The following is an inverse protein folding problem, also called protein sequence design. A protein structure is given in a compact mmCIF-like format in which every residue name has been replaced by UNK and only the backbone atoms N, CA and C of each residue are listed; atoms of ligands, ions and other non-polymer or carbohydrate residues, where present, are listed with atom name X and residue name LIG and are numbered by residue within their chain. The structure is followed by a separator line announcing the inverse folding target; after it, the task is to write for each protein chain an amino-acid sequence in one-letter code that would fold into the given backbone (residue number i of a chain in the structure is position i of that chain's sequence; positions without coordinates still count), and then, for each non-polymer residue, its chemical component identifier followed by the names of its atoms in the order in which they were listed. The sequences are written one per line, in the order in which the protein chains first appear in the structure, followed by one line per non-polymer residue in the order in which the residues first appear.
data_IF_464178441335
#
_entry.id   IF_464178441335
#
_cell.length_a   1.000
_cell.length_b   1.000
_cell.length_c   1.000
_cell.angle_alpha   90.00
_cell.angle_beta   90.00
_cell.angle_gamma   90.00
#
_symmetry.space_group_name_H-M   'P 1'
#
loop_
_entity.id
_entity.type
_entity.pdbx_description
1 polymer ?
#
# COMPACT_ATOMS: atom_id res chain seq x y z
N UNK A 1 -20.27 -0.98 -12.78
CA UNK A 1 -19.79 -1.55 -11.76
C UNK A 1 -18.29 -1.21 -11.59
N UNK A 2 -17.23 -1.18 -10.58
CA UNK A 2 -16.20 -0.36 -10.53
C UNK A 2 -15.57 -1.78 -9.15
N UNK A 3 -14.65 -2.55 -9.26
CA UNK A 3 -14.06 -3.49 -8.84
C UNK A 3 -12.90 -3.06 -8.07
N UNK A 4 -12.26 -3.23 -6.90
CA UNK A 4 -10.68 -3.46 -6.77
C UNK A 4 -9.75 -4.63 -7.63
N UNK A 5 -8.85 -3.99 -8.25
CA UNK A 5 -8.15 -4.30 -9.42
C UNK A 5 -6.83 -5.40 -8.35
N UNK A 6 -7.01 -6.30 -8.53
CA UNK A 6 -5.63 -7.78 -8.46
C UNK A 6 -4.72 -7.62 -8.45
N UNK A 7 -4.06 -8.83 -9.04
CA UNK A 7 -2.40 -9.12 -8.98
C UNK A 7 -2.10 -9.21 -10.70
N UNK A 8 -2.35 -7.83 -11.50
CA UNK A 8 -2.30 -8.02 -12.57
C UNK A 8 -0.67 -7.86 -13.19
N UNK A 9 -0.06 -7.46 -14.67
CA UNK A 9 0.69 -6.85 -15.13
C UNK A 9 1.09 -5.56 -14.57
N UNK A 10 2.32 -5.09 -14.06
CA UNK A 10 2.41 -3.65 -13.71
C UNK A 10 2.26 -2.77 -15.11
N UNK A 11 0.97 -1.74 -14.09
CA UNK A 11 0.17 -0.87 -15.22
C UNK A 11 0.53 0.57 -14.15
N UNK A 12 0.03 1.79 -15.20
CA UNK A 12 0.25 2.89 -14.73
C UNK A 12 -0.93 2.94 -13.59
N UNK A 13 -0.86 3.86 -12.56
CA UNK A 13 -2.40 4.44 -12.17
C UNK A 13 -3.62 4.76 -13.10
N UNK A 14 -4.95 4.82 -12.89
CA UNK A 14 -5.90 5.00 -13.44
C UNK A 14 -7.53 4.12 -13.22
N UNK A 15 -8.33 4.22 -14.45
CA UNK A 15 -9.28 3.54 -14.02
C UNK A 15 -9.38 2.93 -15.72
N UNK A 16 -9.27 1.29 -15.51
CA UNK A 16 -9.14 0.07 -16.74
C UNK A 16 -10.52 -0.23 -16.69
N UNK A 17 -11.04 -0.14 -18.07
CA UNK A 17 -12.20 -1.28 -18.46
C UNK A 17 -11.71 -2.99 -18.19
N UNK A 18 -12.58 -3.54 -17.93
CA UNK A 18 -12.27 -5.01 -17.39
C UNK A 18 -12.49 -5.51 -18.87
N UNK A 19 -11.45 -5.98 -19.52
CA UNK A 19 -11.52 -6.78 -20.66
C UNK A 19 -10.75 -8.04 -20.42
N UNK A 20 -11.07 -8.80 -21.28
CA UNK A 20 -10.75 -10.29 -21.34
C UNK A 20 -9.34 -10.64 -20.91
N UNK A 21 -8.39 -10.02 -21.77
CA UNK A 21 -7.25 -9.92 -21.20
C UNK A 21 -7.14 -9.69 -19.78
N UNK A 22 -7.82 -9.19 -19.45
CA UNK A 22 -7.83 -8.75 -18.11
C UNK A 22 -8.17 -9.70 -16.69
N UNK A 23 -9.04 -10.22 -17.39
CA UNK A 23 -9.65 -11.76 -16.92
C UNK A 23 -9.10 -12.85 -17.03
N UNK A 24 -8.28 -12.98 -17.85
CA UNK A 24 -7.64 -14.18 -17.99
C UNK A 24 -6.29 -13.98 -17.37
N UNK A 25 -5.66 -12.91 -17.12
CA UNK A 25 -4.53 -12.82 -16.11
C UNK A 25 -4.79 -12.52 -14.69
N UNK A 26 -6.14 -12.13 -13.98
CA UNK A 26 -6.58 -12.41 -13.53
C UNK A 26 -6.91 -14.16 -12.42
N UNK A 27 -7.00 -14.58 -13.25
CA UNK A 27 -7.75 -16.11 -13.58
C UNK A 27 -6.36 -17.03 -13.40
N UNK A 28 -5.46 -16.91 -14.04
CA UNK A 28 -4.26 -17.32 -14.04
C UNK A 28 -3.22 -16.66 -12.58
N UNK A 29 -3.37 -15.65 -12.06
CA UNK A 29 -2.73 -15.11 -11.03
C UNK A 29 -1.04 -15.30 -11.37
N UNK A 30 -0.86 -14.31 -12.54
CA UNK A 30 0.14 -14.49 -13.03
C UNK A 30 1.46 -13.93 -12.35
N UNK A 31 0.92 -12.93 -10.89
CA UNK A 31 2.23 -12.04 -10.55
C UNK A 31 1.84 -12.65 -8.89
N UNK A 32 0.85 -13.93 -8.59
CA UNK A 32 0.61 -14.68 -7.57
C UNK A 32 -1.05 -14.61 -7.21
N UNK A 33 -1.57 -15.12 -5.95
CA UNK A 33 -2.85 -15.20 -5.77
C UNK A 33 -3.10 -14.34 -4.63
N UNK A 34 -4.14 -13.51 -4.66
CA UNK A 34 -4.69 -12.64 -3.58
C UNK A 34 -6.17 -12.52 -3.71
N UNK A 35 -6.82 -12.35 -2.46
CA UNK A 35 -8.14 -12.32 -2.42
C UNK A 35 -8.56 -10.95 -3.52
N UNK A 36 -7.66 -9.95 -3.88
CA UNK A 36 -8.40 -8.76 -4.80
C UNK A 36 -8.40 -8.98 -6.13
N UNK A 37 -7.51 -10.60 -7.16
CA UNK A 37 -7.74 -10.97 -7.68
C UNK A 37 -9.44 -11.32 -8.14
N UNK A 38 -10.30 -11.49 -7.51
CA UNK A 38 -11.40 -11.23 -7.53
C UNK A 38 -12.25 -10.42 -7.75
N UNK A 39 -11.47 -9.12 -7.73
CA UNK A 39 -12.80 -8.15 -7.90
C UNK A 39 -13.33 -7.25 -9.38
N UNK A 40 -12.29 -7.33 -9.89
CA UNK A 40 -12.13 -7.58 -11.68
C UNK A 40 -13.27 -8.51 -12.00
N UNK A 41 -12.99 -9.96 -11.73
CA UNK A 41 -13.90 -10.81 -12.03
C UNK A 41 -15.42 -10.84 -11.51
N UNK A 42 -15.73 -10.33 -10.59
CA UNK A 42 -16.87 -10.21 -10.00
C UNK A 42 -17.56 -8.69 -10.21
N UNK A 43 -17.20 -8.07 -10.51
CA UNK A 43 -17.60 -6.71 -11.04
C UNK A 43 -17.85 -6.96 -12.42
N UNK A 44 -16.91 -7.96 -13.30
CA UNK A 44 -17.50 -8.46 -14.79
C UNK A 44 -18.86 -9.08 -14.69
N UNK A 45 -18.79 -10.13 -14.01
CA UNK A 45 -19.77 -10.82 -13.66
C UNK A 45 -21.31 -10.24 -13.64
N UNK A 46 -21.22 -9.21 -12.63
CA UNK A 46 -22.15 -8.44 -12.18
C UNK A 46 -22.89 -7.57 -13.59
N UNK A 47 -21.77 -6.99 -13.87
CA UNK A 47 -22.39 -6.01 -15.07
C UNK A 47 -22.53 -6.66 -16.23
N UNK A 48 -22.30 -7.81 -16.54
CA UNK A 48 -23.09 -8.52 -17.53
C UNK A 48 -24.55 -9.04 -17.35
N UNK A 49 -25.13 -8.97 -16.30
CA UNK A 49 -26.17 -9.15 -15.64
C UNK A 49 -26.62 -7.69 -15.85
N UNK A 50 -27.05 -6.76 -16.03
CA UNK A 50 -27.59 -5.10 -16.51
C UNK A 50 -27.16 -4.41 -17.97
N UNK A 51 -28.23 -3.98 -18.10
CA UNK A 51 -27.84 -3.06 -19.03
C UNK A 51 -27.27 -2.48 -18.99
N UNK A 52 -26.48 -1.97 -20.24
CA UNK A 52 -25.14 -0.87 -20.45
C UNK A 52 -24.45 -0.74 -19.65
N UNK A 53 -24.31 -1.85 -18.68
CA UNK A 53 -23.17 -1.47 -18.00
C UNK A 53 -22.16 -2.21 -17.61
N UNK A 54 -20.85 -1.40 -17.87
CA UNK A 54 -19.39 -1.75 -18.05
C UNK A 54 -19.00 -1.79 -16.58
N UNK A 55 -17.67 -3.07 -16.74
CA UNK A 55 -17.08 -3.69 -15.61
C UNK A 55 -15.44 -2.62 -15.64
N UNK A 56 -15.28 -2.10 -14.51
CA UNK A 56 -14.08 -1.30 -14.64
C UNK A 56 -13.24 -1.99 -13.14
N UNK A 57 -11.82 -1.51 -13.20
CA UNK A 57 -11.33 -1.50 -11.53
C UNK A 57 -10.55 -0.58 -11.87
N UNK A 58 -10.16 0.38 -10.83
CA UNK A 58 -9.27 1.74 -10.21
C UNK A 58 -8.06 1.16 -9.61
N UNK A 59 -6.96 1.77 -9.98
CA UNK A 59 -5.67 1.59 -9.60
C UNK A 59 -5.11 0.78 -8.78
N UNK A 60 -5.07 -0.89 -9.74
CA UNK A 60 -4.52 -1.75 -8.91
C UNK A 60 -3.97 -2.12 -8.06
N UNK A 61 -3.26 -3.11 -7.46
CA UNK A 61 -2.03 -2.66 -6.43
C UNK A 61 -0.79 -2.83 -7.15
N UNK A 62 -1.04 -3.23 -8.17
CA UNK A 62 0.23 -3.57 -8.79
C UNK A 62 0.59 -2.08 -10.06
N UNK A 63 -0.02 -1.03 -9.60
CA UNK A 63 0.26 0.52 -9.98
C UNK A 63 2.01 0.26 -10.19
N UNK A 64 2.51 0.93 -11.11
CA UNK A 64 3.64 1.21 -11.45
C UNK A 64 4.30 2.61 -11.73
N UNK A 65 4.75 3.36 -11.07
CA UNK A 65 4.87 4.37 -11.62
C UNK A 65 6.78 5.00 -11.21
N UNK A 66 7.27 3.99 -10.77
CA UNK A 66 8.53 3.84 -10.71
C UNK A 66 9.20 5.14 -11.59
N UNK A 67 10.49 5.85 -11.42
CA UNK A 67 11.23 6.10 -12.19
C UNK A 67 12.58 4.91 -12.19
N UNK A 68 13.54 4.87 -13.54
CA UNK A 68 14.08 3.60 -13.67
C UNK A 68 15.40 3.40 -12.77
N UNK A 69 15.69 4.93 -12.03
CA UNK A 69 16.82 4.79 -11.00
C UNK A 69 16.05 3.66 -9.25
N UNK A 70 14.62 3.95 -9.45
CA UNK A 70 13.83 3.33 -8.21
C UNK A 70 13.98 1.87 -8.49
N UNK A 71 14.08 1.58 -9.61
CA UNK A 71 14.04 -0.44 -10.21
C UNK A 71 15.32 -0.82 -9.79
N UNK A 72 16.33 -0.23 -9.26
CA UNK A 72 17.56 -0.79 -9.35
C UNK A 72 17.86 -1.12 -7.62
N UNK A 73 17.84 -2.59 -7.05
CA UNK A 73 17.68 -2.93 -6.19
C UNK A 73 19.15 -3.54 -5.32
N UNK A 74 20.29 -3.12 -6.07
CA UNK A 74 21.48 -3.13 -5.78
C UNK A 74 22.55 -4.81 -6.34
N UNK A 75 21.61 -5.58 -7.23
CA UNK A 75 22.25 -6.62 -7.47
C UNK A 75 21.24 -7.20 -8.88
N UNK A 76 21.85 -6.89 -10.55
CA UNK A 76 21.07 -7.50 -11.57
C UNK A 76 20.27 -8.55 -11.03
N UNK A 77 20.22 -9.68 -10.44
CA UNK A 77 19.38 -10.78 -10.54
C UNK A 77 17.73 -10.49 -9.90
N UNK A 78 17.78 -9.04 -8.77
CA UNK A 78 17.17 -8.44 -7.84
C UNK A 78 16.17 -7.36 -8.67
N UNK A 79 15.10 -6.89 -8.53
CA UNK A 79 14.33 -5.99 -9.40
C UNK A 79 13.54 -5.39 -8.34
N UNK A 80 13.58 -3.91 -8.06
CA UNK A 80 12.50 -3.56 -6.88
C UNK A 80 10.89 -3.68 -7.91
N UNK A 81 10.35 -3.94 -7.10
CA UNK A 81 8.71 -4.58 -7.91
C UNK A 81 7.86 -3.39 -7.26
N UNK A 82 6.94 -2.53 -7.86
CA UNK A 82 5.98 -1.50 -7.35
C UNK A 82 4.77 -2.37 -6.46
N UNK A 83 4.68 -2.77 -5.67
CA UNK A 83 3.08 -3.41 -5.33
C UNK A 83 2.44 -2.35 -3.98
N UNK A 84 1.44 -1.95 -3.61
CA UNK A 84 1.01 -1.48 -2.64
C UNK A 84 -0.70 -0.85 -2.48
N UNK A 85 -0.49 -0.31 -1.60
CA UNK A 85 -2.37 0.11 -1.70
C UNK A 85 -2.32 1.71 -2.24
N UNK A 86 -2.22 1.74 -3.65
CA UNK A 86 -2.25 2.44 -4.68
C UNK A 86 -3.84 2.98 -5.09
N UNK A 87 -4.92 2.38 -4.41
CA UNK A 87 -6.07 2.76 -4.91
C UNK A 87 -6.14 3.99 -3.53
N UNK A 88 -6.40 3.49 -2.33
CA UNK A 88 -6.38 4.11 -1.22
C UNK A 88 -4.79 5.43 -1.42
N UNK A 89 -3.88 5.50 -1.47
CA UNK A 89 -2.58 6.44 -1.72
C UNK A 89 -3.70 7.26 -2.61
N UNK A 90 -3.66 6.66 -3.89
CA UNK A 90 -4.14 8.02 -4.87
C UNK A 90 -5.35 8.88 -4.40
N UNK A 91 -6.32 7.76 -3.73
CA UNK A 91 -8.08 8.34 -2.83
C UNK A 91 -7.27 9.97 -2.21
N UNK A 92 -6.34 9.14 -0.97
CA UNK A 92 -6.38 10.20 -0.43
C UNK A 92 -5.42 11.26 -0.38
N UNK A 93 -4.51 11.34 -1.44
CA UNK A 93 -3.89 12.59 -2.40
C UNK A 93 -4.62 13.31 -2.87
N UNK A 94 -5.63 12.51 -3.48
CA UNK A 94 -6.55 13.93 -3.93
C UNK A 94 -7.54 14.52 -3.42
N UNK A 95 -8.18 13.31 -2.12
CA UNK A 95 -9.12 14.25 -1.43
C UNK A 95 -8.42 15.60 -0.45
N UNK A 96 -6.95 15.32 -0.93
CA UNK A 96 -5.94 16.41 0.50
C UNK A 96 -5.70 17.52 -0.53
N UNK A 97 -5.67 17.39 -1.64
CA UNK A 97 -5.21 18.94 -2.57
C UNK A 97 -7.04 18.89 -2.97
N UNK A 98 -7.98 18.22 -3.28
CA UNK A 98 -9.08 18.95 -2.93
C UNK A 98 -9.38 19.96 -1.96
N UNK A 99 -9.04 19.48 -0.85
CA UNK A 99 -9.39 19.92 0.63
C UNK A 99 -8.68 21.48 0.79
N UNK A 100 -8.08 21.51 0.17
CA UNK A 100 -6.75 22.63 0.25
C UNK A 100 -6.81 23.64 -1.24
N UNK A 101 -7.61 23.05 -2.32
CA UNK A 101 -8.39 23.73 -3.47
C UNK A 101 -6.36 23.58 -4.00
N UNK A 102 -6.23 22.93 -4.47
CA UNK A 102 -4.94 22.32 -5.28
C UNK A 102 -5.45 20.95 -6.10
N UNK A 103 -4.56 20.96 -7.03
CA UNK A 103 -4.85 19.58 -7.95
C UNK A 103 -3.51 18.86 -7.30
N UNK A 104 -3.62 17.52 -7.60
CA UNK A 104 -2.76 16.51 -7.46
C UNK A 104 -1.48 16.63 -7.83
N UNK A 105 -1.99 16.85 -9.55
CA UNK A 105 -0.67 17.02 -10.18
C UNK A 105 0.48 18.03 -10.51
N UNK A 106 0.01 19.02 -9.13
CA UNK A 106 0.80 19.89 -8.72
C UNK A 106 1.63 19.95 -7.19
N UNK A 107 1.40 18.89 -7.19
CA UNK A 107 2.22 18.71 -5.59
C UNK A 107 2.81 17.19 -5.42
N UNK A 108 4.02 17.53 -4.24
CA UNK A 108 4.72 16.41 -4.07
C UNK A 108 4.22 16.02 -2.76
N UNK A 109 3.76 14.96 -2.45
CA UNK A 109 3.63 14.24 -1.15
C UNK A 109 4.24 12.91 -1.09
N UNK A 110 3.95 12.56 0.53
CA UNK A 110 4.34 11.80 1.24
C UNK A 110 3.16 10.78 1.75
N UNK A 111 2.61 9.76 1.05
CA UNK A 111 1.56 9.28 1.75
C UNK A 111 2.14 7.52 2.48
N UNK A 112 1.29 7.58 3.67
CA UNK A 112 1.51 6.67 4.87
C UNK A 112 0.42 5.91 4.83
N UNK A 113 0.58 4.24 4.20
CA UNK A 113 -0.83 3.57 4.60
C UNK A 113 -0.65 3.02 5.31
N UNK A 114 -1.34 2.69 6.75
CA UNK A 114 -1.21 1.69 7.90
C UNK A 114 -2.49 0.86 7.70
N UNK A 115 -2.23 -0.26 7.28
CA UNK A 115 -2.93 -1.56 7.56
C UNK A 115 -2.27 -2.82 7.94
N UNK A 116 -3.00 -3.69 7.30
CA UNK A 116 -1.91 -5.48 7.80
C UNK A 116 -0.71 -5.47 6.58
N UNK A 117 -0.99 -4.55 6.12
CA UNK A 117 0.88 -4.28 5.64
C UNK A 117 1.04 -2.45 5.39
N UNK A 118 2.24 -2.37 5.55
CA UNK A 118 2.69 -0.96 5.70
C UNK A 118 3.19 -0.59 4.07
N UNK A 119 3.02 0.67 3.66
CA UNK A 119 3.31 1.38 2.39
C UNK A 119 3.60 2.89 2.45
N UNK A 120 4.29 3.27 1.94
CA UNK A 120 5.11 4.46 1.93
C UNK A 120 5.29 5.10 0.63
N UNK A 121 4.84 5.98 -0.17
CA UNK A 121 5.21 6.32 -1.59
C UNK A 121 5.20 7.76 -1.49
N UNK A 122 6.73 7.75 -2.36
CA UNK A 122 6.27 9.61 -2.75
C UNK A 122 5.77 9.73 -3.88
N UNK A 123 4.75 10.44 -3.78
CA UNK A 123 3.84 10.94 -4.93
C UNK A 123 4.45 12.70 -5.68
N UNK A 124 5.44 12.44 -6.48
CA UNK A 124 5.38 13.32 -7.05
C UNK A 124 4.70 14.06 -8.84
N UNK A 125 4.03 15.01 -8.36
CA UNK A 125 3.33 15.56 -9.17
C UNK A 125 2.15 14.46 -10.31
N UNK A 126 1.60 14.04 -8.91
CA UNK A 126 0.29 13.29 -9.61
C UNK A 126 1.10 11.69 -9.75
N UNK A 127 2.39 11.18 -9.81
CA UNK A 127 2.67 9.75 -10.05
C UNK A 127 3.71 9.29 -8.83
N UNK A 128 3.17 8.35 -8.42
CA UNK A 128 4.15 7.40 -7.43
C UNK A 128 5.13 7.08 -8.05
N UNK A 129 6.52 8.19 -7.60
CA UNK A 129 7.86 7.69 -8.50
C UNK A 129 8.57 6.33 -7.70
N UNK A 130 8.08 6.04 -6.39
CA UNK A 130 9.45 5.25 -5.29
C UNK A 130 7.69 4.70 -4.01
N UNK A 131 7.96 3.85 -4.04
CA UNK A 131 7.17 3.20 -2.62
C UNK A 131 7.83 2.03 -2.26
N UNK A 132 7.85 1.18 -0.72
CA UNK A 132 8.05 -0.24 -0.64
C UNK A 132 7.25 -1.28 -1.30
N UNK A 133 7.34 -2.34 -1.00
CA UNK A 133 6.92 -3.25 -2.00
C UNK A 133 5.98 -4.18 -0.28
N UNK A 134 4.85 -3.44 -0.38
CA UNK A 134 4.41 -3.51 0.92
C UNK A 134 3.73 -5.37 0.76
N UNK A 135 3.33 -6.20 -0.28
CA UNK A 135 2.87 -7.34 -0.04
C UNK A 135 3.61 -8.27 0.52
N UNK A 136 5.04 -8.71 0.58
CA UNK A 136 5.45 -9.67 0.46
C UNK A 136 7.01 -9.48 0.84
N UNK A 137 7.74 -8.47 1.34
CA UNK A 137 8.08 -8.12 1.82
C UNK A 137 9.03 -6.44 1.17
N UNK A 138 9.50 -5.42 2.07
CA UNK A 138 10.18 -4.40 1.74
C UNK A 138 9.50 -2.95 2.99
N UNK A 139 10.80 -2.40 3.68
CA UNK A 139 10.20 -1.81 4.44
C UNK A 139 9.66 -1.97 6.17
N UNK A 140 9.03 -1.09 6.69
CA UNK A 140 8.25 -1.43 8.10
C UNK A 140 7.72 -2.60 8.15
N UNK A 141 7.97 -3.05 9.53
CA UNK A 141 7.30 -4.50 9.91
C UNK A 141 5.73 -3.34 9.96
N UNK A 142 4.63 -4.63 9.65
CA UNK A 142 3.57 -4.48 10.25
C UNK A 142 2.66 -5.29 10.97
N UNK A 143 1.44 -5.16 11.53
CA UNK A 143 0.79 -6.24 12.31
C UNK A 143 0.66 -7.61 11.61
N UNK A 144 1.02 -7.96 10.67
CA UNK A 144 0.75 -9.47 9.63
C UNK A 144 2.01 -9.57 9.09
N UNK A 145 3.32 -8.59 8.97
CA UNK A 145 4.18 -8.71 7.78
C UNK A 145 5.45 -8.72 8.63
N UNK A 146 6.52 -8.81 8.37
CA UNK A 146 8.04 -9.07 8.76
C UNK A 146 8.38 -7.67 8.63
N UNK A 147 7.55 -6.99 7.34
CA UNK A 147 8.80 -6.27 7.00
C UNK A 147 10.37 -6.51 6.49
N UNK A 148 11.55 -5.61 6.09
CA UNK A 148 12.21 -6.21 5.46
C UNK A 148 13.73 -6.58 7.16
N UNK A 149 13.85 -7.80 6.63
CA UNK A 149 14.77 -8.98 7.59
C UNK A 149 16.04 -8.25 7.10
N UNK A 150 17.16 -8.82 7.94
CA UNK A 150 18.27 -9.42 7.84
C UNK A 150 18.42 -9.87 6.80
N UNK A 151 19.23 -9.65 5.76
CA UNK A 151 19.30 -10.51 4.39
C UNK A 151 20.31 -12.10 4.82
N UNK A 152 21.02 -11.28 5.58
CA UNK A 152 22.05 -12.53 6.04
C UNK A 152 21.62 -14.29 6.66
N UNK A 153 20.51 -12.96 7.79
CA UNK A 153 20.17 -14.22 8.73
C UNK A 153 18.95 -14.96 7.74
N UNK A 154 17.88 -14.31 7.02
CA UNK A 154 17.04 -14.93 6.10
C UNK A 154 17.95 -15.67 5.65
N UNK A 155 19.35 -15.63 4.57
CA UNK A 155 20.02 -17.20 4.06
C UNK A 155 20.28 -17.76 4.89
N UNK A 156 20.81 -17.71 5.73
CA UNK A 156 21.01 -18.77 7.04
C UNK A 156 19.90 -19.37 7.28
N UNK A 157 18.33 -18.89 7.87
CA UNK A 157 17.27 -19.53 7.96
C UNK A 157 17.03 -20.40 7.29
N UNK A 158 17.19 -19.96 5.27
CA UNK A 158 16.60 -21.08 4.26
C UNK A 158 17.27 -22.14 4.20
N UNK A 159 18.50 -22.29 4.53
CA UNK A 159 19.47 -23.20 4.71
C UNK A 159 19.86 -24.32 5.58
N UNK A 160 18.55 -23.93 6.75
CA UNK A 160 19.47 -24.36 8.22
C UNK A 160 18.71 -25.70 8.07
N UNK A 161 17.53 -26.03 7.39
CA UNK A 161 17.12 -27.52 7.15
C UNK A 161 15.96 -27.53 8.35
N UNK A 162 15.30 -26.66 8.65
CA UNK A 162 14.92 -26.69 10.00
C UNK A 162 13.03 -25.81 8.95
N UNK A 163 13.33 -25.12 7.53
CA UNK A 163 11.82 -24.77 7.15
C UNK A 163 11.79 -24.56 5.77
N UNK A 164 10.72 -24.86 5.12
CA UNK A 164 10.57 -24.98 3.85
C UNK A 164 10.40 -23.58 3.38
N UNK A 165 10.20 -23.29 2.15
CA UNK A 165 10.25 -21.89 1.77
C UNK A 165 8.83 -21.26 1.93
N UNK A 166 7.56 -22.37 1.92
CA UNK A 166 6.00 -22.04 2.19
C UNK A 166 6.11 -21.56 3.26
N UNK A 167 7.08 -22.20 4.44
CA UNK A 167 7.38 -21.78 6.05
C UNK A 167 7.36 -20.52 6.39
N UNK A 168 8.91 -20.34 5.70
CA UNK A 168 9.78 -18.66 5.32
C UNK A 168 8.66 -17.74 4.65
N UNK A 169 8.36 -17.77 4.01
CA UNK A 169 7.15 -16.79 2.85
C UNK A 169 6.15 -16.31 3.81
N UNK A 170 5.05 -17.43 4.98
CA UNK A 170 4.30 -17.33 5.86
C UNK A 170 4.92 -16.61 6.73
N UNK A 171 6.01 -16.66 7.41
CA UNK A 171 7.01 -15.65 8.74
C UNK A 171 6.74 -14.48 8.01
N UNK A 172 7.00 -14.26 6.60
CA UNK A 172 7.58 -12.86 6.18
C UNK A 172 5.57 -12.41 5.87
N UNK A 173 4.68 -12.95 5.25
CA UNK A 173 3.29 -12.42 5.48
C UNK A 173 2.28 -13.31 5.65
N UNK A 174 1.62 -13.00 6.59
CA UNK A 174 0.65 -13.64 7.43
C UNK A 174 1.32 -13.77 8.83
N UNK A 175 2.31 -14.05 9.39
CA UNK A 175 2.65 -14.54 10.50
C UNK A 175 4.24 -13.91 10.49
N UNK A 176 4.00 -12.68 10.41
CA UNK A 176 5.32 -11.42 10.96
C UNK A 176 5.07 -10.66 12.01
N UNK A 177 5.82 -9.87 11.99
CA UNK A 177 5.52 -8.61 12.39
C UNK A 177 4.36 -8.74 14.17
N UNK A 178 3.48 -7.58 14.53
CA UNK A 178 2.54 -7.89 15.39
C UNK A 178 1.98 -9.21 15.56
N UNK A 179 1.63 -9.92 14.54
CA UNK A 179 1.32 -11.18 14.88
C UNK A 179 2.43 -12.63 15.04
N UNK A 180 3.78 -12.33 14.35
CA UNK A 180 4.81 -12.77 14.29
C UNK A 180 5.16 -13.18 16.37
N UNK A 181 5.43 -11.43 17.06
CA UNK A 181 5.66 -11.19 18.63
C UNK A 181 4.67 -11.24 18.92
N UNK A 182 3.43 -11.45 19.15
CA UNK A 182 2.43 -11.03 20.29
C UNK A 182 1.21 -12.22 20.00
N UNK A 183 1.26 -13.05 18.88
CA UNK A 183 -0.20 -13.82 18.85
C UNK A 183 -1.22 -13.36 18.21
N UNK A 184 -1.17 -11.63 17.86
CA UNK A 184 -2.27 -10.90 17.10
C UNK A 184 -1.67 -10.06 16.33
N UNK A 185 -2.78 -9.85 15.08
CA UNK A 185 -2.35 -8.76 14.22
C UNK A 185 -3.91 -7.33 14.58
N UNK A 186 -4.67 -7.66 15.61
CA UNK A 186 -5.02 -6.20 16.10
C UNK A 186 -4.16 -5.21 16.41
N UNK A 187 -3.92 -4.22 16.31
CA UNK A 187 -2.76 -2.99 16.34
C UNK A 187 -3.61 -2.26 17.95
N UNK A 188 -4.98 -2.62 17.86
CA UNK A 188 -6.01 -2.31 18.86
C UNK A 188 -5.71 -3.12 20.04
N UNK A 189 -5.72 -4.25 19.79
CA UNK A 189 -5.46 -4.73 20.66
C UNK A 189 -4.09 -4.71 21.67
N UNK A 190 -2.99 -4.78 20.90
CA UNK A 190 -1.73 -4.67 21.10
C UNK A 190 -1.45 -3.32 21.80
N UNK A 191 -2.03 -1.92 21.46
CA UNK A 191 -2.47 -0.36 22.15
C UNK A 191 -3.14 -1.06 23.34
N UNK A 192 -4.10 -1.68 23.56
CA UNK A 192 -4.47 -1.93 25.18
C UNK A 192 -3.32 -2.52 25.75
N UNK A 193 -3.09 -3.72 25.50
CA UNK A 193 -1.65 -4.07 26.40
C UNK A 193 -0.80 -3.46 26.59
N UNK A 194 -0.46 -2.39 25.90
CA UNK A 194 0.65 -1.23 26.01
C UNK A 194 0.29 -0.33 27.60
N UNK A 195 -1.35 -0.03 27.35
CA UNK A 195 -1.68 1.17 28.07
C UNK A 195 -2.22 0.17 29.54
N UNK A 196 -2.46 -0.95 29.73
CA UNK A 196 -2.12 -1.80 30.65
C UNK A 196 -0.84 -2.19 31.13
N UNK A 197 -0.34 -1.59 30.86
CA UNK A 197 1.50 -2.21 31.42
C UNK A 197 2.16 -3.03 31.11
N UNK A 198 2.14 -3.75 29.54
CA UNK A 198 2.41 -4.64 29.08
C UNK A 198 3.86 -3.70 27.90
N UNK A 199 5.05 -3.86 28.65
CA UNK A 199 6.55 -3.16 28.34
C UNK A 199 6.97 -4.30 26.71
N UNK A 200 6.40 -4.74 26.67
CA UNK A 200 6.92 -5.63 25.03
C UNK A 200 6.05 -4.72 24.25
N UNK A 201 4.23 -4.91 24.30
CA UNK A 201 3.76 -4.43 23.32
C UNK A 201 3.97 -3.30 23.23
N UNK A 202 4.45 -2.30 24.07
CA UNK A 202 4.34 -0.66 23.99
C UNK A 202 6.05 -0.77 23.28
N UNK A 203 6.87 -1.57 23.38
CA UNK A 203 8.01 -1.35 22.81
C UNK A 203 8.07 -1.51 21.15
N UNK A 204 7.13 -3.11 21.20
CA UNK A 204 6.41 -3.22 19.41
C UNK A 204 5.81 -1.69 19.02
N UNK A 205 5.16 -1.43 19.29
CA UNK A 205 4.12 -0.51 18.87
C UNK A 205 5.42 1.03 18.64
N UNK A 206 6.21 1.08 19.49
CA UNK A 206 7.00 2.27 19.23
C UNK A 206 8.38 1.91 18.15
N UNK A 207 8.74 0.67 18.16
CA UNK A 207 9.68 0.27 17.15
C UNK A 207 8.35 0.11 15.64
N UNK A 208 7.58 -0.27 15.73
CA UNK A 208 6.69 -0.14 13.83
C UNK A 208 6.70 1.41 13.77
N UNK A 209 5.97 2.25 14.35
CA UNK A 209 6.13 3.52 14.24
C UNK A 209 7.45 4.37 14.02
N UNK A 210 8.61 3.79 14.65
CA UNK A 210 9.94 4.55 14.49
C UNK A 210 10.48 3.91 13.35
N UNK A 211 10.19 1.99 12.50
CA UNK A 211 10.03 1.86 11.07
C UNK A 211 9.60 2.81 9.87
N UNK A 212 7.97 2.98 10.61
CA UNK A 212 7.44 4.03 9.34
C UNK A 212 8.11 4.93 9.34
N UNK A 213 8.53 5.90 10.54
CA UNK A 213 8.71 7.27 10.22
C UNK A 213 10.10 7.21 9.52
N UNK A 214 11.34 6.49 9.49
CA UNK A 214 12.77 5.76 8.85
C UNK A 214 11.87 6.10 7.63
N UNK A 215 11.15 4.77 7.24
CA UNK A 215 11.00 5.31 5.61
C UNK A 215 9.84 6.05 5.22
N UNK A 216 9.19 7.30 5.90
CA UNK A 216 8.66 8.60 5.91
C UNK A 216 10.22 9.55 5.37
N UNK A 217 10.86 9.28 5.82
CA UNK A 217 12.46 9.78 5.41
C UNK A 217 12.95 9.60 4.45
N UNK A 218 13.05 8.30 4.09
CA UNK A 218 13.21 8.33 2.85
C UNK A 218 12.53 8.57 1.63
N UNK A 219 11.28 8.70 1.59
CA UNK A 219 10.82 9.20 0.92
C UNK A 219 10.50 10.67 0.83
N UNK A 220 11.00 11.16 1.84
CA UNK A 220 11.66 12.40 1.60
C UNK A 220 13.05 12.73 0.65
N UNK A 221 13.54 12.05 1.45
CA UNK A 221 15.20 12.29 0.20
C UNK A 221 15.13 11.78 -1.47
N UNK A 222 13.96 10.94 -1.94
CA UNK A 222 13.38 10.50 -2.98
C UNK A 222 12.76 11.98 -3.53
N UNK A 223 11.85 12.48 -3.10
CA UNK A 223 11.12 14.16 -3.47
C UNK A 223 12.87 14.95 -3.24
N UNK A 224 13.99 14.89 -2.67
CA UNK A 224 14.73 15.76 -2.66
C UNK A 224 14.23 17.03 -1.39
N UNK A 225 13.47 16.60 -0.62
CA UNK A 225 13.28 17.71 0.56
C UNK A 225 11.84 18.66 0.12
N UNK A 226 11.71 18.66 -1.10
CA UNK A 226 10.30 19.12 -1.77
C UNK A 226 9.24 18.57 -1.72
N UNK A 227 8.36 18.53 -0.29
CA UNK A 227 7.47 17.48 0.16
C UNK A 227 6.31 18.65 0.38
N UNK A 228 5.12 18.90 -0.65
CA UNK A 228 4.04 19.64 0.06
C UNK A 228 3.34 19.05 1.75
N UNK A 229 3.49 17.79 1.72
CA UNK A 229 2.91 17.21 2.58
C UNK A 229 3.12 15.78 2.64
N UNK A 230 3.07 15.51 4.63
CA UNK A 230 2.69 13.89 4.78
C UNK A 230 0.96 13.35 4.98
N UNK A 231 1.03 12.60 4.16
CA UNK A 231 -0.22 12.14 4.87
C UNK A 231 -0.47 10.40 5.36
N UNK A 232 -1.00 10.59 6.39
CA UNK A 232 -1.15 9.28 7.22
C UNK A 232 -2.56 8.89 7.04
N UNK A 233 -2.61 7.62 7.00
CA UNK A 233 -4.05 6.71 6.71
C UNK A 233 -4.02 5.31 6.46
N UNK A 234 -4.94 4.71 6.65
CA UNK A 234 -4.92 3.40 7.22
C UNK A 234 -6.25 3.26 8.20
N UNK A 235 -6.48 1.99 8.34
CA UNK A 235 -6.59 1.02 9.74
C UNK A 235 -5.94 1.48 11.33
N UNK A 236 -5.14 1.41 10.90
CA UNK A 236 -4.30 1.65 12.37
C UNK A 236 -3.89 3.45 12.60
N UNK A 237 -4.72 4.15 11.43
CA UNK A 237 -4.33 5.88 11.63
C UNK A 237 -5.52 6.08 12.51
N UNK A 238 -6.29 5.16 12.73
CA UNK A 238 -7.39 5.69 14.08
C UNK A 238 -6.90 5.88 15.56
N UNK A 239 -5.92 5.19 15.76
CA UNK A 239 -4.55 5.28 16.85
C UNK A 239 -4.34 6.57 17.03
N UNK A 240 -4.84 7.88 17.52
CA UNK A 240 -4.00 9.30 17.43
C UNK A 240 -2.52 8.79 18.29
N UNK A 241 -2.41 7.87 19.22
CA UNK A 241 -1.72 7.95 20.12
C UNK A 241 -0.12 7.12 19.16
N UNK A 242 -0.69 6.23 18.43
CA UNK A 242 0.15 5.27 17.25
C UNK A 242 1.32 6.58 16.49
N UNK A 243 -0.18 7.42 16.01
CA UNK A 243 0.02 8.64 14.69
C UNK A 243 1.33 9.20 15.53
N UNK A 244 1.18 9.55 16.95
CA UNK A 244 1.65 10.78 16.99
C UNK A 244 3.19 10.16 17.14
N UNK A 245 3.43 8.90 17.57
CA UNK A 245 4.83 8.60 17.71
C UNK A 245 5.53 8.76 16.58
N UNK A 246 4.60 8.37 15.07
CA UNK A 246 5.00 8.64 13.77
C UNK A 246 4.79 10.64 13.68
N UNK A 247 4.36 11.00 14.02
CA UNK A 247 4.41 12.78 13.73
C UNK A 247 5.77 13.28 14.69
N UNK A 248 5.49 12.94 15.93
CA UNK A 248 6.96 13.49 16.55
C UNK A 248 8.19 13.44 15.97
N UNK A 249 8.67 12.47 15.25
CA UNK A 249 10.06 11.95 14.18
C UNK A 249 9.71 13.02 12.64
N UNK A 250 8.69 13.50 12.13
CA UNK A 250 8.49 13.34 10.98
C UNK A 250 8.14 15.13 10.54
N UNK A 251 7.43 15.69 11.70
CA UNK A 251 6.56 16.74 11.71
C UNK A 251 7.27 18.17 10.98
N UNK A 252 9.18 17.52 11.30
CA UNK A 252 10.19 19.04 10.93
C UNK A 252 10.25 18.52 9.09
N UNK A 253 9.96 17.59 8.50
CA UNK A 253 10.10 17.12 7.28
C UNK A 253 8.93 18.25 6.13
N UNK A 254 7.56 18.20 6.68
CA UNK A 254 6.28 18.70 6.20
C UNK A 254 5.09 18.32 7.03
N UNK A 255 4.20 19.59 6.73
CA UNK A 255 2.73 19.56 7.55
C UNK A 255 2.55 18.39 7.45
N UNK A 256 1.64 17.79 8.55
CA UNK A 256 1.47 15.89 8.52
C UNK A 256 -0.04 16.33 8.70
N UNK A 257 -1.11 15.54 7.64
CA UNK A 257 -2.02 15.37 7.80
C UNK A 257 -2.57 14.17 8.04
N UNK A 258 -3.87 13.88 8.87
CA UNK A 258 -4.19 12.21 9.11
C UNK A 258 -6.00 12.13 8.73
N UNK A 259 -5.87 11.20 7.51
CA UNK A 259 -6.92 10.31 7.03
C UNK A 259 -7.48 9.06 7.62
N UNK A 260 -7.98 8.84 9.06
CA UNK A 260 -8.27 7.57 9.45
C UNK A 260 -8.86 7.08 8.87
N UNK A 261 -8.24 5.49 8.18
CA UNK A 261 -9.38 4.81 7.41
C UNK A 261 -8.53 4.25 6.36
N UNK A 262 -9.20 3.51 5.40
CA UNK A 262 -9.08 3.32 4.11
C UNK A 262 -10.02 3.64 2.89
N UNK A 263 -11.58 3.32 3.47
CA UNK A 263 -12.81 4.22 2.60
C UNK A 263 -12.87 2.98 1.23
N UNK A 264 -12.67 2.37 1.20
CA UNK A 264 -12.17 1.73 -0.39
C UNK A 264 -13.14 1.63 -1.18
N UNK A 265 -14.73 1.35 -0.14
CA UNK A 265 -15.96 1.94 -1.49
C UNK A 265 -16.00 3.48 -1.83
N UNK A 266 -16.14 4.53 -0.81
CA UNK A 266 -15.94 5.62 -1.76
C UNK A 266 -14.77 5.76 -2.79
N UNK A 267 -13.35 5.77 -2.64
CA UNK A 267 -12.47 5.47 -3.03
C UNK A 267 -12.79 4.83 -4.58
N UNK A 268 -13.17 3.16 -4.53
CA UNK A 268 -14.14 3.03 -6.18
C UNK A 268 -15.23 3.71 -6.47
N UNK A 269 -16.30 3.93 -5.77
CA UNK A 269 -17.29 4.68 -6.25
C UNK A 269 -16.67 6.06 -6.77
N UNK A 270 -16.32 6.79 -5.76
CA UNK A 270 -15.15 8.10 -6.70
C UNK A 270 -15.16 8.10 -8.05
N UNK A 271 -14.01 6.92 -8.13
CA UNK A 271 -13.82 6.83 -9.41
C UNK A 271 -14.62 6.07 -10.73
N UNK A 272 -16.06 5.20 -10.17
CA UNK A 272 -16.61 5.14 -11.07
C UNK A 272 -17.63 6.48 -11.42
N UNK A 273 -17.97 7.21 -10.46
CA UNK A 273 -18.44 8.93 -10.93
C UNK A 273 -17.26 9.43 -11.61
N UNK A 274 -16.00 9.68 -11.32
CA UNK A 274 -15.39 9.84 -12.19
C UNK A 274 -15.53 9.69 -13.86
N UNK A 275 -15.63 8.39 -14.10
CA UNK A 275 -16.14 8.22 -15.30
C UNK A 275 -17.47 8.41 -15.97
N UNK A 276 -18.37 8.26 -15.06
CA UNK A 276 -19.66 8.61 -15.41
C UNK A 276 -20.05 10.22 -16.03
N UNK A 277 -18.61 11.29 -15.31
CA UNK A 277 -19.13 12.19 -15.97
C UNK A 277 -17.84 12.99 -16.82
N UNK A 278 -17.14 11.66 -17.15
CA UNK A 278 -16.21 11.99 -18.38
C UNK A 278 -14.56 12.70 -17.86
N UNK A 279 -14.57 12.80 -16.79
CA UNK A 279 -13.64 13.25 -15.67
C UNK A 279 -12.29 12.52 -16.14
N UNK A 280 -12.11 11.26 -16.26
CA UNK A 280 -11.15 10.67 -16.13
C UNK A 280 -10.84 9.65 -17.76
N UNK A 281 -9.68 9.44 -18.23
CA UNK A 281 -9.70 8.58 -19.51
C UNK A 281 -9.94 7.40 -18.59
N UNK A 282 -10.48 6.48 -19.62
CA UNK A 282 -10.64 4.49 -19.42
C UNK A 282 -9.77 4.47 -19.99
N UNK A 283 -8.75 3.35 -19.27
CA UNK A 283 -7.52 2.50 -20.20
C UNK A 283 -7.96 1.24 -20.36
N UNK A 284 -6.86 0.95 -21.25
CA UNK A 284 -7.52 -0.50 -21.72
C UNK A 284 -5.88 -1.44 -21.15
N UNK A 285 -6.35 -2.37 -20.59
CA UNK A 285 -5.59 -3.54 -20.24
C UNK A 285 -5.09 -4.52 -21.50
N UNK A 286 -3.52 -4.32 -21.34
CA UNK A 286 -2.98 -5.58 -22.25
C UNK A 286 -1.72 -6.41 -21.81
#
# INVERSE_FOLDING_TARGET
MVGRGGLLKPIESGVYNVNEAMIHDLKLGILGQHASNLGGLIADDIARTLPDAKAYIANPVVVDEFEDIARIAGHPEFKRISIFHALNQKAVAMEHAMSIMREYENMNLIVVHLGGGITVGAHKKGRVIDVNQGLDGEGPFSPERSGTLPVGDLVRMCFSGKYSQNEIMKMIKGEGGLAGYLGTNSAYEVEKRAFNGDTGAKLLLEAMAYQVAKEVGAMGTVLKGEVDGILITGGVANSKWFVNLIIERVHKIAPTHVYPGEDEMKALASNGLRVLKGEVEIKEYK
#
